data_IF_943495112500
#
_entry.id   IF_943495112500
#
_cell.length_a   1.000
_cell.length_b   1.000
_cell.length_c   1.000
_cell.angle_alpha   90.00
_cell.angle_beta   90.00
_cell.angle_gamma   90.00
#
_symmetry.space_group_name_H-M   'P 1'
#
loop_
_entity.id
_entity.type
_entity.pdbx_description
1 polymer ?
#
# COMPACT_ATOMS: atom_id res chain seq x y z
N UNK A 1 -19.62 -17.76 9.14
CA UNK A 1 -19.19 -16.37 9.02
C UNK A 1 -19.40 -15.47 10.26
N UNK A 2 -18.63 -14.68 10.86
CA UNK A 2 -19.28 -13.64 11.63
C UNK A 2 -19.63 -12.78 11.09
N UNK A 3 -20.80 -11.74 11.55
CA UNK A 3 -21.83 -10.93 11.36
C UNK A 3 -21.62 -10.12 12.23
N UNK A 4 -21.96 -8.38 11.75
CA UNK A 4 -21.82 -7.40 12.60
C UNK A 4 -23.44 -7.35 13.23
N UNK A 5 -23.37 -6.40 13.92
CA UNK A 5 -25.29 -6.46 14.49
C UNK A 5 -26.52 -5.80 12.91
N UNK A 6 -26.21 -5.70 11.92
CA UNK A 6 -26.78 -5.11 10.84
C UNK A 6 -27.00 -6.32 9.58
N UNK A 7 -26.42 -7.49 10.40
CA UNK A 7 -25.87 -8.65 9.48
C UNK A 7 -24.78 -9.17 8.13
N UNK A 8 -24.33 -7.70 8.40
CA UNK A 8 -23.16 -7.83 7.23
C UNK A 8 -21.88 -8.72 7.51
N UNK A 9 -20.85 -9.67 6.70
CA UNK A 9 -20.22 -9.78 7.01
C UNK A 9 -18.81 -9.24 7.47
N UNK A 10 -17.86 -9.85 8.53
CA UNK A 10 -16.72 -9.53 8.96
C UNK A 10 -15.83 -9.58 8.15
N UNK A 11 -14.97 -8.91 8.32
CA UNK A 11 -13.65 -9.04 7.42
C UNK A 11 -12.80 -10.12 7.96
N UNK A 12 -12.28 -11.44 7.93
CA UNK A 12 -11.24 -12.25 8.27
C UNK A 12 -10.11 -11.92 8.22
N UNK A 13 -9.34 -11.26 8.74
CA UNK A 13 -7.85 -11.01 8.59
C UNK A 13 -6.74 -12.31 9.05
N UNK A 14 -6.32 -13.06 8.25
CA UNK A 14 -5.25 -13.98 8.95
C UNK A 14 -3.92 -13.71 8.04
N UNK A 15 -2.78 -13.18 9.29
CA UNK A 15 -1.76 -12.62 9.02
C UNK A 15 -0.59 -13.51 9.89
N UNK A 16 0.26 -13.81 9.76
CA UNK A 16 1.78 -13.77 10.53
C UNK A 16 2.83 -13.26 10.16
N UNK A 17 4.03 -12.85 11.17
CA UNK A 17 5.08 -12.47 10.35
C UNK A 17 6.37 -13.32 10.20
N UNK A 18 6.66 -13.92 8.73
CA UNK A 18 7.92 -14.74 8.77
C UNK A 18 9.07 -14.31 9.13
N UNK A 19 10.23 -15.12 9.33
CA UNK A 19 11.85 -14.74 9.87
C UNK A 19 12.04 -13.54 9.63
N UNK A 20 11.67 -12.99 8.28
CA UNK A 20 12.25 -12.14 7.59
C UNK A 20 11.90 -10.81 8.38
N UNK A 21 10.58 -10.66 8.32
CA UNK A 21 10.30 -9.39 9.06
C UNK A 21 10.42 -9.64 10.78
N UNK A 22 10.59 -10.51 11.03
CA UNK A 22 11.49 -10.73 12.44
C UNK A 22 12.52 -9.98 12.60
N UNK A 23 13.18 -10.57 11.49
CA UNK A 23 14.51 -9.86 11.83
C UNK A 23 15.01 -8.61 11.01
N UNK A 24 14.10 -8.33 10.02
CA UNK A 24 14.25 -6.74 9.29
C UNK A 24 13.96 -5.62 11.27
N UNK A 25 12.94 -6.30 11.65
CA UNK A 25 12.44 -5.53 12.85
C UNK A 25 13.76 -5.48 14.06
N UNK A 26 14.32 -6.45 14.36
CA UNK A 26 15.58 -6.46 15.06
C UNK A 26 15.95 -5.47 14.06
N UNK A 27 16.88 -5.38 13.36
CA UNK A 27 17.81 -4.72 12.59
C UNK A 27 17.37 -3.37 12.36
N UNK A 28 16.47 -2.82 12.18
CA UNK A 28 15.58 -1.58 11.96
C UNK A 28 15.93 -1.00 13.64
N UNK A 29 15.89 -1.67 14.62
CA UNK A 29 15.71 -1.38 16.11
C UNK A 29 17.13 -0.86 16.27
N UNK A 30 18.24 -1.82 16.16
CA UNK A 30 19.55 -1.81 16.20
C UNK A 30 20.41 -0.31 15.51
N UNK A 31 19.80 -0.08 14.44
CA UNK A 31 20.33 0.47 13.56
C UNK A 31 19.72 2.20 13.68
N UNK A 32 18.52 1.90 14.12
CA UNK A 32 17.97 3.58 14.64
C UNK A 32 19.04 3.57 15.95
N UNK A 33 19.26 2.65 17.26
CA UNK A 33 19.88 2.70 18.48
C UNK A 33 21.63 3.43 18.04
N UNK A 34 22.13 2.74 16.91
CA UNK A 34 23.26 3.08 16.15
C UNK A 34 23.37 4.65 15.69
N UNK A 35 22.51 5.38 14.79
CA UNK A 35 21.91 6.28 14.73
C UNK A 35 22.30 7.28 15.39
N UNK A 36 21.32 7.00 16.82
CA UNK A 36 21.34 8.22 17.94
C UNK A 36 22.70 8.26 18.60
N UNK A 37 22.95 7.36 18.84
CA UNK A 37 24.45 7.12 19.44
C UNK A 37 25.48 8.14 18.67
N UNK A 38 25.44 7.70 17.63
CA UNK A 38 26.46 8.38 16.70
C UNK A 38 26.40 9.79 16.73
N UNK A 39 24.58 10.28 16.52
CA UNK A 39 24.68 11.47 16.66
C UNK A 39 25.14 12.16 18.24
N UNK A 40 25.37 11.36 19.32
CA UNK A 40 25.72 11.70 20.67
C UNK A 40 24.49 12.08 21.44
N UNK A 41 23.56 11.31 20.73
CA UNK A 41 22.30 11.48 22.05
C UNK A 41 22.85 10.94 23.25
N UNK A 42 22.49 11.71 24.73
CA UNK A 42 22.87 11.26 26.06
C UNK A 42 21.96 9.91 26.67
N UNK A 43 20.70 9.92 25.62
CA UNK A 43 20.18 8.58 26.60
C UNK A 43 19.19 8.19 25.21
N UNK A 44 19.37 7.03 25.04
CA UNK A 44 18.73 6.00 24.11
C UNK A 44 18.11 4.31 24.64
N UNK A 45 16.38 4.81 24.13
CA UNK A 45 16.18 3.66 25.03
C UNK A 45 15.81 3.27 23.96
N UNK A 46 15.86 1.91 23.86
CA UNK A 46 15.27 1.16 22.33
C UNK A 46 13.68 0.39 22.83
N UNK A 47 12.24 0.16 21.85
CA UNK A 47 11.63 -0.09 22.20
C UNK A 47 10.93 -0.74 21.28
N UNK A 48 10.38 -1.56 21.21
CA UNK A 48 9.21 -2.22 20.07
C UNK A 48 7.68 -2.49 21.07
N UNK A 49 7.13 -2.18 20.47
CA UNK A 49 5.73 -2.47 20.90
C UNK A 49 4.74 -3.58 20.66
N UNK A 50 5.78 -4.69 19.74
CA UNK A 50 5.16 -6.05 19.40
C UNK A 50 4.08 -5.78 18.56
N UNK A 51 3.78 -4.98 17.65
CA UNK A 51 2.90 -4.70 16.93
C UNK A 51 2.27 -5.79 15.93
N UNK A 52 0.51 -6.15 16.61
CA UNK A 52 0.17 -7.68 15.99
C UNK A 52 0.39 -7.31 14.14
N UNK A 53 0.25 -8.28 13.61
CA UNK A 53 0.38 -8.30 11.91
C UNK A 53 -1.34 -8.32 11.61
N UNK A 54 -1.27 -6.98 10.70
CA UNK A 54 -2.52 -6.80 9.74
C UNK A 54 -2.87 -5.62 10.45
N UNK A 55 -2.19 -4.94 11.82
CA UNK A 55 -2.22 -3.72 12.03
C UNK A 55 -1.90 -2.62 11.20
N UNK A 56 -2.27 -2.50 10.09
CA UNK A 56 -1.58 -1.40 8.90
C UNK A 56 -2.65 -0.91 8.40
N UNK A 57 -2.18 0.35 7.96
CA UNK A 57 -2.74 1.54 7.13
C UNK A 57 -2.55 2.17 5.98
N UNK A 58 -1.27 0.88 5.50
CA UNK A 58 -0.70 1.57 4.19
C UNK A 58 -1.27 0.55 2.85
N UNK A 59 -2.40 -0.51 2.85
CA UNK A 59 -2.71 -1.97 2.71
C UNK A 59 -2.87 -1.06 1.04
N UNK A 60 -1.84 -2.26 0.10
CA UNK A 60 -1.83 -2.00 -1.63
C UNK A 60 -1.86 -3.25 -1.97
N UNK A 61 -1.87 -3.43 -3.29
CA UNK A 61 -1.44 -4.35 -4.43
C UNK A 61 -3.33 -5.11 -4.46
N UNK A 62 -4.25 -4.83 -4.34
CA UNK A 62 -5.54 -5.53 -4.23
C UNK A 62 -5.71 -5.10 -5.78
N UNK A 63 -5.97 -3.99 -6.31
CA UNK A 63 -5.93 -3.67 -7.87
C UNK A 63 -4.59 -3.10 -8.57
N UNK A 64 -3.55 -4.31 -8.10
CA UNK A 64 -1.88 -2.96 -8.72
C UNK A 64 -1.99 -3.03 -9.85
N UNK A 65 -1.53 -2.24 -10.35
CA UNK A 65 -0.57 -1.94 -11.67
C UNK A 65 -0.10 -2.92 -12.33
N UNK A 66 0.30 -3.15 -13.70
CA UNK A 66 1.40 -3.81 -14.47
C UNK A 66 0.56 -3.42 -15.91
N UNK A 67 1.71 -4.48 -16.38
CA UNK A 67 1.74 -4.67 -17.81
C UNK A 67 0.79 -5.52 -18.36
N UNK A 68 1.13 -6.75 -17.56
CA UNK A 68 0.21 -8.09 -18.11
C UNK A 68 -1.12 -8.17 -17.28
N UNK A 69 -2.42 -8.20 -18.18
CA UNK A 69 -3.77 -8.16 -17.34
C UNK A 69 -3.88 -9.81 -16.77
N UNK A 70 -2.82 -10.71 -17.19
CA UNK A 70 -3.05 -11.78 -16.26
C UNK A 70 -2.35 -12.04 -14.56
N UNK A 71 -1.98 -10.94 -14.55
CA UNK A 71 -1.07 -10.48 -13.23
C UNK A 71 -1.67 -9.11 -12.78
N UNK A 72 -2.06 -8.38 -13.36
CA UNK A 72 -2.59 -6.99 -12.99
C UNK A 72 -4.01 -6.58 -13.47
N UNK A 73 -4.63 -5.99 -12.57
CA UNK A 73 -6.05 -5.76 -12.82
C UNK A 73 -5.87 -4.01 -13.42
N UNK A 74 -5.39 -3.24 -13.44
CA UNK A 74 -4.71 -1.74 -13.74
C UNK A 74 -3.86 -1.97 -14.87
N UNK A 75 -3.95 -0.72 -15.95
CA UNK A 75 -2.40 -0.85 -16.66
C UNK A 75 -1.71 0.69 -16.21
N UNK A 76 -0.76 0.92 -16.38
CA UNK A 76 0.06 2.19 -16.15
C UNK A 76 -0.50 3.79 -15.98
N UNK A 77 -1.97 3.76 -16.54
CA UNK A 77 -3.34 4.42 -16.01
C UNK A 77 -3.81 4.69 -15.56
N UNK A 78 -3.37 3.36 -14.34
CA UNK A 78 -4.53 3.21 -13.18
C UNK A 78 -6.33 3.00 -13.99
N UNK A 79 -6.19 2.15 -15.30
CA UNK A 79 -7.30 1.93 -16.04
C UNK A 79 -7.51 0.43 -15.89
N UNK A 80 -8.76 0.16 -15.76
CA UNK A 80 -8.36 -1.41 -15.99
C UNK A 80 -8.71 -1.84 -17.26
N UNK A 81 -7.85 -3.17 -17.49
CA UNK A 81 -7.52 -4.09 -18.98
C UNK A 81 -8.62 -4.13 -19.20
N UNK A 82 -9.41 -4.50 -18.58
CA UNK A 82 -11.06 -5.19 -18.93
C UNK A 82 -12.09 -4.03 -19.25
N UNK A 83 -11.94 -3.25 -18.38
CA UNK A 83 -13.07 -2.07 -18.43
C UNK A 83 -12.29 -0.86 -18.46
N UNK A 84 -12.11 0.14 -19.88
CA UNK A 84 -11.94 1.08 -20.52
C UNK A 84 -12.33 2.66 -19.74
N UNK A 85 -13.31 2.53 -19.14
CA UNK A 85 -13.91 3.67 -18.40
C UNK A 85 -13.98 3.09 -16.90
N UNK A 86 -13.46 2.33 -16.30
CA UNK A 86 -13.10 2.10 -14.79
C UNK A 86 -11.42 2.69 -14.84
N UNK A 87 -11.09 3.57 -13.68
CA UNK A 87 -10.24 3.95 -12.94
C UNK A 87 -10.26 3.62 -11.72
N UNK A 88 -9.10 2.94 -11.09
CA UNK A 88 -9.00 2.74 -9.43
C UNK A 88 -7.20 3.68 -9.00
N UNK A 89 -7.58 4.88 -8.33
CA UNK A 89 -6.45 5.59 -8.06
C UNK A 89 -5.94 5.46 -6.62
N UNK A 90 -6.74 4.76 -5.52
CA UNK A 90 -6.23 4.43 -3.96
C UNK A 90 -4.77 3.76 -3.71
N UNK A 91 -4.47 3.45 -2.67
CA UNK A 91 -3.32 2.78 -2.75
C UNK A 91 -3.52 1.03 -3.22
N UNK A 92 -4.61 0.56 -3.31
CA UNK A 92 -4.61 -0.61 -3.93
C UNK A 92 -4.44 -0.87 -5.84
N UNK A 93 -4.14 0.21 -6.42
CA UNK A 93 -3.20 0.32 -7.25
C UNK A 93 -1.85 0.38 -7.52
N UNK A 94 -1.33 0.53 -6.11
CA UNK A 94 0.63 0.18 -6.14
C UNK A 94 0.73 -1.10 -5.90
N UNK A 95 1.90 -1.67 -6.47
CA UNK A 95 2.80 -2.99 -6.21
C UNK A 95 2.87 -3.54 -4.79
N UNK A 96 3.45 -2.41 -4.27
CA UNK A 96 4.12 -2.31 -2.73
C UNK A 96 4.03 -1.18 -2.08
N UNK A 97 4.34 -0.95 -0.82
CA UNK A 97 4.15 0.22 0.28
C UNK A 97 5.59 0.52 0.35
N UNK A 98 6.12 2.01 0.24
CA UNK A 98 7.37 2.29 0.81
C UNK A 98 7.09 2.68 2.05
N UNK A 99 8.23 2.82 2.61
CA UNK A 99 9.00 3.16 4.30
C UNK A 99 8.02 4.69 4.18
N UNK A 100 7.96 5.66 3.39
CA UNK A 100 7.39 6.47 3.11
C UNK A 100 5.38 6.50 3.36
N UNK A 101 4.80 7.30 3.79
CA UNK A 101 3.65 8.09 4.01
C UNK A 101 3.23 7.91 2.07
N UNK A 102 2.22 7.66 1.77
CA UNK A 102 2.15 7.33 0.41
C UNK A 102 0.92 8.70 -0.36
N UNK A 103 0.46 9.30 0.34
CA UNK A 103 -0.54 9.99 0.13
C UNK A 103 -0.70 11.17 -1.29
N UNK A 104 1.09 11.50 -0.95
CA UNK A 104 1.55 12.41 -2.10
C UNK A 104 1.54 11.61 -3.33
N UNK A 105 2.15 10.47 -3.38
CA UNK A 105 2.07 9.15 -4.57
C UNK A 105 0.87 8.69 -4.92
N UNK A 106 -0.51 8.85 -4.17
CA UNK A 106 -1.77 8.88 -4.35
C UNK A 106 -2.27 9.85 -5.08
N UNK A 107 -1.88 10.94 -4.75
CA UNK A 107 -2.04 12.30 -5.62
C UNK A 107 -1.72 12.54 -6.86
N UNK A 108 -0.77 12.51 -7.04
CA UNK A 108 0.29 12.13 -8.04
C UNK A 108 -0.52 11.18 -9.45
N UNK A 109 -0.79 9.74 -9.38
CA UNK A 109 -1.14 8.87 -9.73
C UNK A 109 -2.71 9.30 -10.28
N UNK A 110 -3.39 9.93 -9.15
CA UNK A 110 -4.95 9.94 -9.16
C UNK A 110 -4.70 11.16 -10.98
N UNK A 111 -4.07 12.44 -10.04
CA UNK A 111 -3.77 13.75 -11.16
C UNK A 111 -3.36 12.95 -12.88
N UNK A 112 -2.46 12.25 -12.78
CA UNK A 112 -2.24 11.63 -13.68
C UNK A 112 -2.68 10.63 -14.62
N UNK A 113 -4.36 9.86 -14.00
CA UNK A 113 -5.13 9.09 -14.16
C UNK A 113 -6.94 9.86 -15.01
N UNK A 114 -6.61 10.86 -13.90
CA UNK A 114 -7.68 11.85 -14.50
C UNK A 114 -7.20 12.27 -15.61
N UNK A 115 -6.05 13.05 -16.28
CA UNK A 115 -6.16 13.41 -17.18
C UNK A 115 -5.84 12.71 -17.97
N UNK A 116 -5.44 11.22 -17.88
CA UNK A 116 -5.67 10.31 -19.19
C UNK A 116 -6.96 10.17 -19.59
N UNK A 117 -8.01 9.90 -18.43
CA UNK A 117 -9.45 9.85 -18.81
C UNK A 117 -10.20 11.06 -19.53
N UNK A 118 -9.32 11.67 -19.41
CA UNK A 118 -10.48 13.38 -19.77
C UNK A 118 -9.94 13.38 -21.29
N UNK A 119 -8.45 12.64 -21.43
CA UNK A 119 -8.23 12.93 -22.83
C UNK A 119 -8.83 11.53 -23.78
N UNK A 120 -8.75 10.36 -23.20
CA UNK A 120 -9.42 9.26 -23.76
C UNK A 120 -10.74 9.47 -24.10
N UNK A 121 -11.32 10.39 -23.25
CA UNK A 121 -13.32 10.73 -23.15
C UNK A 121 -13.59 11.48 -24.80
N UNK A 122 -12.19 12.48 -24.86
CA UNK A 122 -12.23 13.72 -25.59
C UNK A 122 -12.31 12.99 -27.16
N UNK A 123 -11.30 11.74 -27.02
CA UNK A 123 -11.28 10.70 -28.15
C UNK A 123 -12.44 9.85 -28.49
N UNK A 124 -13.54 9.81 -27.67
CA UNK A 124 -14.50 8.84 -27.79
C UNK A 124 -14.03 7.17 -27.55
N UNK A 125 -12.78 7.20 -27.05
CA UNK A 125 -12.33 5.52 -26.59
C UNK A 125 -12.96 5.05 -25.13
N UNK A 126 -13.46 6.22 -24.73
CA UNK A 126 -14.15 5.70 -22.87
C UNK A 126 -15.50 6.53 -22.78
#
# INVERSE_FOLDING_TARGET
EKKDKWGIPQPVISMEYGENEKKMREDMQQSAVAMLEAAKMDWVNPFDYGLFPGTVIHEMGTARMGNDPKTSLLNKWNQAHDISNLFVTDGSCMVSSPCQNPSLTYMALTARACDHAVQELKKGNI
#
